data_IF_031095182090
#
_entry.id   IF_031095182090
#
_cell.length_a   1.000
_cell.length_b   1.000
_cell.length_c   1.000
_cell.angle_alpha   90.00
_cell.angle_beta   90.00
_cell.angle_gamma   90.00
#
_symmetry.space_group_name_H-M   'P 1'
#
loop_
_entity.id
_entity.type
_entity.pdbx_description
1 polymer ?
#
# COMPACT_ATOMS: atom_id res chain seq x y z
N UNK A 1 2.52 -0.09 8.12
CA UNK A 1 2.87 1.05 8.05
C UNK A 1 1.88 1.86 8.53
N UNK A 2 0.81 1.99 8.16
CA UNK A 2 -0.07 3.46 9.20
C UNK A 2 -0.26 3.58 10.30
N UNK A 3 -0.47 2.33 11.64
CA UNK A 3 0.45 2.20 13.02
C UNK A 3 1.52 2.65 13.23
N UNK A 4 2.89 2.21 11.80
CA UNK A 4 4.28 2.55 12.88
C UNK A 4 4.35 4.53 12.30
N UNK A 5 3.54 4.80 10.93
CA UNK A 5 3.34 6.10 10.87
C UNK A 5 3.07 6.82 12.23
N UNK A 6 1.82 6.33 12.70
CA UNK A 6 1.26 7.11 13.98
C UNK A 6 1.81 7.15 14.95
N UNK A 7 2.54 5.81 15.48
CA UNK A 7 3.41 5.82 16.53
C UNK A 7 4.66 6.72 16.63
N UNK A 8 4.93 7.08 15.66
CA UNK A 8 6.51 7.66 15.49
C UNK A 8 5.86 9.33 15.50
N UNK A 9 4.97 9.30 14.82
CA UNK A 9 4.60 10.68 14.51
C UNK A 9 4.01 11.55 15.74
N UNK A 10 3.49 10.29 16.57
CA UNK A 10 3.21 11.11 18.22
C UNK A 10 3.75 10.64 19.29
N UNK A 11 4.64 9.78 19.09
CA UNK A 11 5.65 9.82 20.13
C UNK A 11 6.79 11.26 19.90
N UNK A 12 6.64 12.26 20.17
CA UNK A 12 7.49 13.43 20.55
C UNK A 12 8.75 13.32 20.94
N UNK A 13 8.62 12.59 22.11
CA UNK A 13 10.06 12.57 22.88
C UNK A 13 10.96 11.09 22.68
N UNK A 14 10.24 10.35 22.63
CA UNK A 14 11.28 8.91 22.16
C UNK A 14 11.21 8.73 20.74
N UNK A 15 10.22 7.88 20.02
CA UNK A 15 10.35 7.48 18.63
C UNK A 15 10.39 8.57 17.88
N UNK A 16 10.10 9.54 17.39
CA UNK A 16 10.21 10.47 16.58
C UNK A 16 11.86 10.77 16.74
N UNK A 17 12.75 11.10 17.77
CA UNK A 17 13.78 11.66 17.88
C UNK A 17 14.56 10.29 17.48
N UNK A 18 14.44 9.25 17.90
CA UNK A 18 15.29 8.31 17.54
C UNK A 18 15.02 7.86 15.61
N UNK A 19 13.89 8.36 15.36
CA UNK A 19 13.41 8.28 13.77
C UNK A 19 14.20 9.43 13.02
N UNK A 20 14.38 10.24 13.46
CA UNK A 20 15.35 11.57 13.18
C UNK A 20 16.70 11.42 13.24
N UNK A 21 17.39 10.73 13.85
CA UNK A 21 19.04 10.03 13.92
C UNK A 21 19.20 9.26 13.20
N UNK A 22 17.88 8.20 12.83
CA UNK A 22 18.59 6.97 12.11
C UNK A 22 18.59 7.49 10.89
N UNK A 23 17.78 8.48 10.52
CA UNK A 23 17.87 8.97 9.37
C UNK A 23 19.10 10.22 8.57
N UNK A 24 19.77 10.81 9.64
CA UNK A 24 20.94 11.56 9.66
C UNK A 24 21.62 10.59 9.50
N UNK A 25 21.79 9.47 10.29
CA UNK A 25 22.95 8.35 9.74
C UNK A 25 23.38 7.48 8.90
N UNK A 26 21.98 7.41 8.17
CA UNK A 26 21.58 7.14 6.75
C UNK A 26 22.26 8.36 5.70
N UNK A 27 22.58 9.18 5.68
CA UNK A 27 22.72 10.63 5.70
C UNK A 27 21.52 10.95 4.31
N UNK A 28 20.16 10.33 4.95
CA UNK A 28 18.77 11.05 4.42
C UNK A 28 18.15 12.19 4.35
N UNK A 29 17.28 12.71 4.12
CA UNK A 29 16.92 13.96 3.96
C UNK A 29 15.79 13.69 5.42
N UNK A 30 16.24 14.11 5.77
CA UNK A 30 15.35 14.05 7.69
C UNK A 30 13.90 14.81 7.18
N UNK A 31 12.61 13.74 7.36
CA UNK A 31 11.27 14.32 6.67
C UNK A 31 10.67 13.47 7.95
N UNK A 32 9.39 13.51 7.87
CA UNK A 32 8.36 12.82 9.23
C UNK A 32 7.88 11.42 7.90
N UNK A 33 7.53 10.56 8.44
CA UNK A 33 6.69 9.53 7.95
C UNK A 33 5.13 10.17 7.35
N UNK A 34 5.08 10.02 5.73
CA UNK A 34 3.66 10.75 5.62
C UNK A 34 2.32 10.26 6.20
N UNK A 35 1.56 10.57 7.15
CA UNK A 35 0.24 10.23 7.55
C UNK A 35 -0.61 9.99 6.01
N UNK A 36 -1.02 8.46 6.79
CA UNK A 36 -2.00 8.23 5.84
C UNK A 36 -3.26 8.77 6.20
N UNK A 37 -4.23 9.37 5.32
CA UNK A 37 -5.39 10.38 5.40
C UNK A 37 -6.57 9.72 4.47
N UNK A 38 -7.55 9.20 5.07
CA UNK A 38 -8.78 8.74 4.63
C UNK A 38 -9.36 9.59 3.44
N UNK A 39 -9.83 10.84 3.51
CA UNK A 39 -10.20 11.38 2.94
C UNK A 39 -9.07 12.02 1.75
N UNK A 40 -7.55 11.43 1.76
CA UNK A 40 -6.76 12.06 0.12
C UNK A 40 -6.40 10.90 -0.62
N UNK A 41 -6.94 10.79 -1.23
CA UNK A 41 -6.97 9.25 -2.32
C UNK A 41 -5.40 8.69 -2.08
N UNK A 42 -4.69 9.48 -2.61
CA UNK A 42 -3.41 9.33 -2.67
C UNK A 42 -2.29 9.30 -1.75
N UNK A 43 -3.20 9.49 -0.41
CA UNK A 43 -2.31 9.46 0.79
C UNK A 43 -1.36 8.05 1.20
N UNK A 44 -2.24 7.03 0.87
CA UNK A 44 -1.41 5.53 1.30
C UNK A 44 -0.55 5.30 -0.01
N UNK A 45 -0.49 5.52 -1.05
CA UNK A 45 0.81 5.37 -2.21
C UNK A 45 1.42 6.40 -1.76
N UNK A 46 1.11 7.51 -1.41
CA UNK A 46 2.80 8.70 -0.82
C UNK A 46 3.52 7.70 0.42
N UNK A 47 2.59 7.39 1.37
CA UNK A 47 2.80 6.39 2.69
C UNK A 47 3.65 5.57 1.97
N UNK A 48 3.18 4.54 1.08
CA UNK A 48 4.26 3.42 0.60
C UNK A 48 5.58 3.82 -0.26
N UNK A 49 5.10 5.02 -0.96
CA UNK A 49 6.07 5.48 -1.63
C UNK A 49 7.62 5.98 -1.06
N UNK A 50 7.06 6.62 0.08
CA UNK A 50 8.24 7.11 1.42
C UNK A 50 8.24 6.00 2.16
N UNK A 51 7.87 4.95 2.43
CA UNK A 51 8.36 3.73 2.69
C UNK A 51 9.13 2.46 2.25
N UNK A 52 8.60 2.53 0.95
CA UNK A 52 9.94 2.36 -0.08
C UNK A 52 11.16 2.70 -0.19
N UNK A 53 11.30 4.21 -0.31
CA UNK A 53 12.84 4.79 -0.09
C UNK A 53 13.52 4.24 1.15
N UNK A 54 12.87 4.84 2.43
CA UNK A 54 13.15 4.67 3.82
C UNK A 54 13.24 3.16 4.26
N UNK A 55 13.15 2.30 3.36
CA UNK A 55 12.82 0.64 4.24
C UNK A 55 14.26 0.86 5.04
N UNK A 56 15.29 0.79 4.71
CA UNK A 56 16.26 0.70 5.61
C UNK A 56 16.11 1.38 7.18
N UNK A 57 15.76 2.55 7.20
CA UNK A 57 15.65 3.28 8.00
C UNK A 57 14.44 2.79 9.20
N UNK A 58 13.22 2.12 8.25
CA UNK A 58 11.81 1.48 9.04
C UNK A 58 12.18 0.39 9.64
N UNK A 59 13.07 -0.64 9.19
CA UNK A 59 13.19 -2.01 9.48
C UNK A 59 15.02 -1.78 10.83
N UNK A 60 15.89 -0.43 10.68
CA UNK A 60 16.22 -0.36 12.03
C UNK A 60 15.57 0.43 13.30
N UNK A 61 14.50 1.12 12.98
CA UNK A 61 13.75 1.47 13.83
C UNK A 61 12.90 0.87 14.43
N UNK A 62 12.22 -0.34 13.38
CA UNK A 62 11.38 -1.37 14.04
C UNK A 62 12.37 -2.61 15.18
N UNK A 63 13.26 -2.36 14.63
CA UNK A 63 14.66 -3.22 15.28
C UNK A 63 14.83 -3.42 16.87
N UNK A 64 14.97 -1.76 17.33
CA UNK A 64 14.98 -1.28 18.34
C UNK A 64 13.62 -1.79 19.86
N UNK A 65 14.34 -2.11 20.42
CA UNK A 65 13.47 -3.03 21.28
C UNK A 65 13.20 -1.68 21.97
N UNK A 66 13.59 -0.96 22.70
CA UNK A 66 13.48 -0.09 23.18
C UNK A 66 11.95 0.85 22.57
N UNK A 67 11.70 1.17 21.24
CA UNK A 67 10.30 1.70 21.14
C UNK A 67 8.82 0.86 21.06
N UNK A 68 9.15 -0.13 21.29
CA UNK A 68 8.35 -1.59 21.27
C UNK A 68 7.43 -1.60 19.51
N UNK A 69 8.48 -1.47 18.52
CA UNK A 69 7.75 -1.53 17.28
C UNK A 69 8.34 -2.76 16.64
N UNK A 70 8.86 -3.97 17.37
CA UNK A 70 9.07 -5.04 16.65
C UNK A 70 7.78 -6.21 16.06
N UNK A 71 6.83 -5.87 17.08
CA UNK A 71 5.50 -6.53 16.84
C UNK A 71 5.08 -5.83 15.05
N UNK A 72 5.64 -4.90 14.21
CA UNK A 72 5.13 -4.23 13.70
C UNK A 72 5.84 -4.65 12.12
N UNK A 73 7.43 -5.28 12.54
CA UNK A 73 8.61 -5.78 12.14
C UNK A 73 7.74 -6.91 10.48
N UNK A 74 8.47 -6.37 9.70
CA UNK A 74 7.74 -6.30 8.18
C UNK A 74 8.43 -7.34 7.40
N UNK A 75 8.17 -8.75 7.15
CA UNK A 75 9.10 -9.30 5.89
C UNK A 75 9.31 -9.02 4.56
N UNK A 76 9.90 -9.73 4.10
CA UNK A 76 10.78 -9.22 2.63
C UNK A 76 9.70 -9.86 1.47
N UNK A 77 8.79 -11.01 2.46
CA UNK A 77 7.54 -10.85 1.42
C UNK A 77 6.48 -10.08 1.86
N UNK A 78 6.34 -9.46 2.56
CA UNK A 78 5.42 -8.37 2.67
C UNK A 78 5.55 -7.36 1.99
N UNK A 79 6.77 -7.22 2.07
CA UNK A 79 7.14 -5.55 1.28
C UNK A 79 6.58 -6.06 -0.64
N UNK A 80 6.80 -7.35 -0.74
CA UNK A 80 6.30 -7.70 -2.47
C UNK A 80 5.36 -7.21 -3.19
N UNK A 81 3.90 -6.61 -1.86
CA UNK A 81 2.96 -6.78 -2.54
C UNK A 81 2.39 -5.64 -2.46
N UNK A 82 2.90 -4.66 -2.92
CA UNK A 82 1.98 -3.37 -3.25
C UNK A 82 1.46 -3.17 -4.75
N UNK A 83 0.79 -2.97 -4.87
CA UNK A 83 -0.10 -2.16 -5.76
C UNK A 83 0.23 -0.96 -6.38
N UNK A 84 1.04 -0.61 -6.48
CA UNK A 84 2.32 1.07 -6.80
C UNK A 84 1.63 1.19 -8.20
N UNK A 85 2.15 0.17 -8.76
CA UNK A 85 2.06 -0.21 -10.97
C UNK A 85 0.72 0.32 -11.31
N UNK A 86 -0.42 -0.51 -10.33
CA UNK A 86 -2.03 -0.10 -10.68
C UNK A 86 -1.98 1.25 -10.33
N UNK A 87 -2.02 1.70 -9.03
CA UNK A 87 -1.92 2.93 -8.66
C UNK A 87 -1.52 4.28 -9.69
N UNK A 88 0.07 3.81 -9.95
CA UNK A 88 0.67 4.73 -10.54
C UNK A 88 -0.35 5.14 -12.49
N UNK A 89 -0.83 3.49 -12.76
CA UNK A 89 -1.36 3.82 -13.81
C UNK A 89 -3.11 4.59 -13.85
N UNK A 90 -3.67 4.16 -12.99
CA UNK A 90 -5.01 4.88 -12.61
C UNK A 90 -5.18 6.36 -11.89
N UNK A 91 -3.59 6.91 -11.80
CA UNK A 91 -3.51 8.30 -11.61
C UNK A 91 -2.50 9.26 -12.56
N UNK A 92 -2.37 8.72 -13.71
CA UNK A 92 -2.32 9.07 -15.38
C UNK A 92 -3.62 10.01 -15.63
N UNK A 93 -3.54 10.72 -16.70
CA UNK A 93 -4.38 11.46 -17.18
C UNK A 93 -5.17 11.09 -17.98
N UNK A 94 -4.82 9.51 -18.68
CA UNK A 94 -4.80 8.75 -19.92
C UNK A 94 -5.97 7.78 -19.80
N UNK A 95 -6.45 7.37 -18.80
CA UNK A 95 -7.10 5.69 -18.89
C UNK A 95 -8.72 6.29 -18.88
N UNK A 96 -9.07 5.99 -19.99
CA UNK A 96 -10.10 5.97 -20.63
C UNK A 96 -11.09 4.80 -20.51
N UNK A 97 -12.32 4.58 -20.16
CA UNK A 97 -12.95 3.52 -19.89
C UNK A 97 -12.23 1.73 -20.65
N UNK A 98 -12.15 2.33 -21.72
CA UNK A 98 -11.85 0.77 -22.42
C UNK A 98 -10.47 0.16 -22.05
N UNK A 99 -9.40 1.35 -21.52
CA UNK A 99 -8.37 0.80 -21.19
C UNK A 99 -8.54 0.59 -19.50
N UNK A 100 -9.45 0.99 -18.67
CA UNK A 100 -10.08 0.33 -17.09
C UNK A 100 -10.38 -0.56 -16.78
N UNK A 101 -10.90 -1.33 -17.89
CA UNK A 101 -11.60 -2.88 -18.14
C UNK A 101 -10.30 -3.71 -18.22
N UNK A 102 -9.33 -3.72 -19.46
CA UNK A 102 -8.17 -5.04 -19.18
C UNK A 102 -7.84 -5.05 -17.73
N UNK A 103 -7.34 -3.85 -17.47
CA UNK A 103 -6.59 -3.35 -15.89
C UNK A 103 -7.39 -3.69 -14.57
N UNK A 104 -8.65 -3.73 -14.79
CA UNK A 104 -9.00 -4.46 -13.78
C UNK A 104 -9.20 -5.66 -13.77
N UNK A 105 -9.58 -6.25 -14.75
CA UNK A 105 -9.38 -7.89 -14.85
C UNK A 105 -8.27 -8.50 -14.48
N UNK A 106 -7.12 -7.85 -14.87
CA UNK A 106 -5.57 -8.23 -14.91
C UNK A 106 -5.46 -7.86 -13.59
N UNK A 107 -6.14 -6.82 -12.32
CA UNK A 107 -5.96 -7.18 -11.33
C UNK A 107 -6.90 -8.26 -10.78
N UNK A 108 -8.09 -8.31 -10.77
CA UNK A 108 -9.17 -9.21 -10.12
C UNK A 108 -7.73 -10.97 -10.34
N UNK A 109 -7.91 -11.21 -12.10
CA UNK A 109 -6.98 -12.29 -12.01
C UNK A 109 -5.69 -12.55 -10.87
N UNK A 110 -5.00 -12.01 -11.02
CA UNK A 110 -3.86 -11.29 -10.23
C UNK A 110 -4.23 -11.59 -8.86
N UNK A 111 -5.14 -10.99 -8.13
CA UNK A 111 -5.58 -11.58 -6.44
C UNK A 111 -6.24 -12.60 -6.41
N UNK A 112 -7.18 -13.16 -7.45
CA UNK A 112 -7.69 -14.53 -7.88
C UNK A 112 -6.36 -15.53 -7.84
N UNK A 113 -5.28 -15.35 -8.18
CA UNK A 113 -4.27 -16.81 -8.42
C UNK A 113 -3.45 -16.67 -6.60
N UNK A 114 -3.26 -15.10 -5.93
CA UNK A 114 -2.03 -14.89 -4.90
C UNK A 114 -2.78 -15.24 -3.80
N UNK A 115 -4.26 -15.37 -3.85
CA UNK A 115 -4.87 -15.98 -3.14
C UNK A 115 -4.85 -16.62 -2.56
N UNK A 116 -4.85 -17.78 -3.61
CA UNK A 116 -4.61 -19.28 -3.77
C UNK A 116 -3.53 -19.83 -3.45
N UNK A 117 -2.20 -18.74 -3.97
CA UNK A 117 -1.23 -19.13 -3.88
C UNK A 117 -0.55 -19.28 -2.38
N UNK A 118 -0.11 -21.33 -2.06
CA UNK A 118 0.08 -21.42 -0.75
C UNK A 118 2.02 -21.00 -0.50
N UNK A 119 2.51 -20.05 -2.22
CA UNK A 119 3.80 -19.27 -0.95
C UNK A 119 3.73 -18.51 -0.11
N UNK A 120 2.52 -17.78 -0.40
CA UNK A 120 2.05 -16.41 0.40
C UNK A 120 1.77 -17.27 1.95
N UNK A 121 2.11 -16.40 2.77
CA UNK A 121 1.66 -16.09 4.30
C UNK A 121 0.30 -16.64 4.99
N UNK A 122 -0.29 -17.23 5.37
CA UNK A 122 -1.87 -17.14 5.44
C UNK A 122 -2.54 -15.64 5.67
N UNK A 123 -1.88 -15.04 6.51
CA UNK A 123 -2.34 -13.31 6.66
C UNK A 123 -2.25 -12.68 5.40
N UNK A 124 -1.16 -12.82 4.43
CA UNK A 124 -1.26 -11.92 2.75
C UNK A 124 -2.38 -13.13 2.39
N UNK A 125 -2.67 -13.65 2.28
CA UNK A 125 -3.73 -14.37 1.66
C UNK A 125 -5.01 -13.73 1.83
N UNK A 126 -5.17 -13.66 3.16
CA UNK A 126 -6.43 -12.80 3.45
C UNK A 126 -6.44 -11.72 3.67
N UNK A 127 -5.28 -10.99 3.26
CA UNK A 127 -5.78 -9.75 2.94
C UNK A 127 -5.95 -9.34 1.34
N UNK A 128 -5.49 -10.11 0.82
CA UNK A 128 -5.88 -10.11 -0.50
C UNK A 128 -6.72 -10.78 -1.24
N UNK A 129 -7.54 -11.73 -0.16
CA UNK A 129 -8.82 -11.94 -0.73
C UNK A 129 -10.13 -10.84 0.18
N UNK A 130 -9.55 -10.05 1.15
CA UNK A 130 -10.59 -9.03 1.26
C UNK A 130 -10.13 -7.86 -0.03
N UNK A 131 -9.26 -7.50 -0.43
CA UNK A 131 -9.13 -6.89 -1.50
C UNK A 131 -9.52 -7.35 -3.05
N UNK A 132 -9.58 -8.21 -3.03
CA UNK A 132 -10.57 -8.89 -4.03
C UNK A 132 -11.85 -9.06 -4.16
N UNK A 133 -12.37 -9.31 -3.05
CA UNK A 133 -13.77 -8.95 -2.73
C UNK A 133 -13.90 -7.77 -2.64
N UNK A 134 -13.41 -6.47 -2.32
CA UNK A 134 -13.71 -5.53 -2.39
C UNK A 134 -13.84 -4.63 -4.02
N UNK A 135 -12.51 -5.05 -4.77
CA UNK A 135 -12.59 -5.10 -6.05
C UNK A 135 -13.95 -5.42 -6.90
N UNK A 136 -14.38 -6.59 -6.52
CA UNK A 136 -15.54 -7.00 -7.19
C UNK A 136 -16.74 -6.11 -6.56
N UNK A 137 -16.70 -5.81 -5.71
CA UNK A 137 -18.42 -5.10 -5.28
C UNK A 137 -17.92 -3.74 -6.10
N UNK A 138 -16.84 -2.75 -6.60
CA UNK A 138 -17.00 -2.30 -7.10
C UNK A 138 -16.91 -2.09 -8.81
N UNK A 139 -16.37 -3.55 -9.06
CA UNK A 139 -16.72 -4.15 -10.45
C UNK A 139 -18.52 -3.85 -10.63
N UNK A 140 -18.64 -5.29 -10.07
CA UNK A 140 -20.39 -5.09 -9.54
C UNK A 140 -21.16 -3.90 -9.88
N UNK A 141 -20.72 -2.54 -9.18
CA UNK A 141 -21.49 -1.46 -9.33
C UNK A 141 -21.00 -0.82 -11.07
N UNK A 142 -20.32 -0.98 -11.68
CA UNK A 142 -19.70 -0.84 -12.75
C UNK A 142 -20.15 -1.40 -13.72
N UNK A 143 -20.89 -2.51 -13.72
CA UNK A 143 -21.54 -3.46 -14.68
C UNK A 143 -23.09 -2.91 -15.08
N UNK A 144 -23.44 -1.91 -13.32
CA UNK A 144 -24.62 -1.81 -13.70
C UNK A 144 -24.56 -0.38 -13.98
N UNK A 145 -23.79 0.46 -15.05
CA UNK A 145 -23.25 1.95 -15.40
C UNK A 145 -23.80 1.71 -17.19
N UNK A 146 -24.93 2.19 -17.31
CA UNK A 146 -24.88 2.29 -18.67
C UNK A 146 -23.53 3.11 -19.24
N UNK A 147 -23.04 3.67 -19.29
CA UNK A 147 -21.50 4.15 -20.28
C UNK A 147 -20.58 2.85 -19.66
N UNK A 148 -20.29 2.29 -18.98
CA UNK A 148 -19.83 1.00 -19.10
C UNK A 148 -20.31 -0.30 -19.50
N UNK A 149 -22.00 -0.45 -19.91
CA UNK A 149 -22.37 -0.91 -21.19
C UNK A 149 -22.01 -0.81 -22.30
N UNK A 150 -22.29 0.21 -22.28
CA UNK A 150 -21.98 1.14 -24.22
C UNK A 150 -20.42 1.12 -24.63
N UNK A 151 -19.62 0.91 -23.05
CA UNK A 151 -18.05 1.05 -23.50
C UNK A 151 -17.92 -1.00 -24.30
N UNK A 152 -18.65 -1.67 -23.33
CA UNK A 152 -18.27 -3.15 -23.67
C UNK A 152 -18.96 -3.84 -24.64
N UNK A 153 -20.05 -3.09 -25.19
CA UNK A 153 -20.88 -3.30 -26.64
C UNK A 153 -20.64 -3.16 -27.56
N UNK A 154 -19.06 -2.28 -27.74
CA UNK A 154 -18.31 -2.09 -29.46
C UNK A 154 -17.26 -3.08 -29.13
#
# INVERSE_FOLDING_TARGET
LRKLAYKIVNSSTVALPAWKEILKDLRMTVKLMPRDVATRWNSTLDLLEYALKHRKAIDLVMQWRELGLRELELTDEEWVIVLKDATLYFSCSTPNLAMVIPAMDHIDHVLSEYSRNKKFLPSIRSGISIAHETLNCYYSRTDQSEVYRIAMSK
#
